data_IF_771625524227
#
_entry.id   IF_771625524227
#
_cell.length_a   1.000
_cell.length_b   1.000
_cell.length_c   1.000
_cell.angle_alpha   90.00
_cell.angle_beta   90.00
_cell.angle_gamma   90.00
#
_symmetry.space_group_name_H-M   'P 1'
#
loop_
_entity.id
_entity.type
_entity.pdbx_description
1 polymer ?
#
# COMPACT_ATOMS: atom_id res chain seq x y z
N UNK A 1 -19.23 -22.07 -4.75
CA UNK A 1 -17.82 -21.41 -3.92
C UNK A 1 -18.74 -20.84 -2.57
N UNK A 2 -19.30 -19.69 -2.35
CA UNK A 2 -19.68 -19.64 -0.96
C UNK A 2 -20.31 -20.16 -0.16
N UNK A 3 -21.62 -21.08 -0.22
CA UNK A 3 -22.34 -22.14 0.00
C UNK A 3 -21.18 -22.94 0.76
N UNK A 4 -20.22 -23.63 0.13
CA UNK A 4 -19.22 -24.45 0.21
C UNK A 4 -18.58 -23.98 1.79
N UNK A 5 -18.01 -22.75 1.74
CA UNK A 5 -17.30 -22.07 2.73
C UNK A 5 -17.81 -21.83 3.89
N UNK A 6 -19.54 -21.24 3.55
CA UNK A 6 -20.34 -21.03 4.73
C UNK A 6 -20.15 -22.70 5.67
N UNK A 7 -20.50 -24.05 4.82
CA UNK A 7 -21.09 -24.88 5.58
C UNK A 7 -19.43 -25.33 6.08
N UNK A 8 -18.08 -24.65 5.83
CA UNK A 8 -16.92 -25.38 6.09
C UNK A 8 -16.86 -24.47 7.73
N UNK A 9 -17.66 -23.22 7.53
CA UNK A 9 -17.44 -21.98 8.89
C UNK A 9 -18.36 -22.42 10.08
N UNK A 10 -19.28 -23.16 9.57
CA UNK A 10 -20.68 -23.91 10.23
C UNK A 10 -19.96 -25.03 11.35
N UNK A 11 -19.26 -25.88 10.26
CA UNK A 11 -19.18 -27.20 10.52
C UNK A 11 -17.73 -27.02 12.14
N UNK A 12 -16.82 -26.02 11.50
CA UNK A 12 -15.76 -25.60 12.43
C UNK A 12 -16.28 -25.03 13.61
N UNK A 13 -17.20 -24.39 13.90
CA UNK A 13 -18.19 -23.46 14.64
C UNK A 13 -19.00 -24.93 15.62
N UNK A 14 -19.49 -26.04 14.67
CA UNK A 14 -19.85 -26.88 15.49
C UNK A 14 -18.78 -27.61 16.94
N UNK A 15 -17.48 -27.69 15.99
CA UNK A 15 -16.53 -28.17 16.47
C UNK A 15 -15.79 -27.72 17.18
N UNK A 16 -15.83 -26.20 17.58
CA UNK A 16 -14.83 -24.98 18.61
C UNK A 16 -13.74 -24.68 18.24
N UNK A 17 -14.14 -24.93 16.74
CA UNK A 17 -12.29 -24.43 15.43
C UNK A 17 -12.95 -22.87 15.58
N UNK A 18 -10.95 -22.30 15.39
CA UNK A 18 -11.26 -20.84 15.30
C UNK A 18 -11.79 -20.90 13.80
N UNK A 19 -12.46 -19.53 13.72
CA UNK A 19 -12.39 -19.15 12.54
C UNK A 19 -12.45 -17.57 12.26
N UNK A 20 -12.22 -17.37 11.11
CA UNK A 20 -12.35 -16.23 10.71
C UNK A 20 -13.34 -14.78 10.38
N UNK A 21 -13.84 -14.03 10.99
CA UNK A 21 -15.02 -13.00 10.88
C UNK A 21 -14.15 -11.93 9.48
N UNK A 22 -15.40 -11.44 8.52
CA UNK A 22 -15.29 -10.64 7.55
C UNK A 22 -14.51 -9.24 8.27
N UNK A 23 -13.99 -8.27 7.87
CA UNK A 23 -13.15 -8.75 5.94
C UNK A 23 -12.29 -9.56 5.99
N UNK A 24 -11.37 -9.89 7.16
CA UNK A 24 -10.41 -11.31 7.08
C UNK A 24 -10.60 -12.21 6.30
N UNK A 25 -12.11 -12.76 6.96
CA UNK A 25 -12.58 -13.96 6.29
C UNK A 25 -12.79 -14.06 4.83
N UNK A 26 -12.17 -15.60 4.40
CA UNK A 26 -12.77 -15.48 2.80
C UNK A 26 -13.82 -15.21 2.16
N UNK A 27 -14.84 -15.39 2.79
CA UNK A 27 -16.36 -14.48 2.64
C UNK A 27 -16.01 -12.83 2.66
N UNK A 28 -15.40 -12.35 3.44
CA UNK A 28 -15.18 -10.79 3.41
C UNK A 28 -14.42 -10.52 2.35
N UNK A 29 -13.07 -11.36 1.82
CA UNK A 29 -12.65 -10.99 0.52
C UNK A 29 -13.73 -11.14 -0.46
N UNK A 30 -14.89 -12.17 -0.89
CA UNK A 30 -15.44 -12.25 -1.39
C UNK A 30 -16.62 -10.71 -2.00
N UNK A 31 -16.77 -10.46 -0.91
CA UNK A 31 -17.57 -9.36 -0.44
C UNK A 31 -17.15 -8.22 -0.58
N UNK A 32 -15.60 -8.15 -0.66
CA UNK A 32 -14.96 -6.97 -1.19
C UNK A 32 -15.11 -6.54 -2.55
N UNK A 33 -14.95 -8.16 -3.68
CA UNK A 33 -14.58 -8.31 -5.00
C UNK A 33 -16.02 -8.44 -5.45
N UNK A 34 -17.20 -8.38 -4.76
CA UNK A 34 -18.44 -7.98 -5.47
C UNK A 34 -18.84 -6.88 -5.26
N UNK A 35 -18.63 -6.13 -4.07
CA UNK A 35 -18.43 -4.33 -4.22
C UNK A 35 -18.50 -3.73 -5.30
N UNK A 36 -17.00 -3.76 -5.73
CA UNK A 36 -16.29 -3.38 -6.74
C UNK A 36 -17.21 -3.81 -7.87
N UNK A 37 -17.63 -5.11 -8.30
CA UNK A 37 -18.40 -5.65 -9.20
C UNK A 37 -19.70 -4.93 -9.33
N UNK A 38 -20.47 -4.54 -8.22
CA UNK A 38 -22.01 -4.00 -8.05
C UNK A 38 -21.22 -2.03 -8.65
N UNK A 39 -20.38 -1.58 -7.99
CA UNK A 39 -19.74 -0.30 -7.78
C UNK A 39 -19.83 -0.21 -9.41
N UNK A 40 -18.94 -1.37 -10.18
CA UNK A 40 -18.83 -0.79 -11.64
C UNK A 40 -20.15 -1.09 -12.12
N UNK A 41 -20.99 -2.04 -12.13
CA UNK A 41 -22.20 -2.41 -12.93
C UNK A 41 -23.43 -1.19 -12.29
N UNK A 42 -23.08 -0.59 -11.59
CA UNK A 42 -23.90 0.74 -11.00
C UNK A 42 -23.27 2.38 -11.86
N UNK A 43 -22.20 2.52 -11.70
CA UNK A 43 -21.17 3.34 -12.66
C UNK A 43 -21.07 3.01 -14.13
N UNK A 44 -21.21 1.56 -14.78
CA UNK A 44 -20.41 1.88 -15.79
C UNK A 44 -18.98 1.90 -15.82
N UNK A 45 -19.31 2.90 -17.49
CA UNK A 45 -17.08 3.36 -18.11
C UNK A 45 -17.29 4.55 -17.24
N UNK A 46 -17.65 4.87 -16.38
CA UNK A 46 -17.21 6.12 -15.34
C UNK A 46 -16.64 5.69 -13.94
N UNK A 47 -16.60 4.37 -13.81
CA UNK A 47 -16.11 3.70 -12.53
C UNK A 47 -14.70 3.67 -13.00
N UNK A 48 -14.22 3.77 -14.58
CA UNK A 48 -12.42 3.66 -14.71
C UNK A 48 -12.08 4.58 -14.39
N UNK A 49 -12.53 5.81 -14.45
CA UNK A 49 -12.09 7.25 -14.71
C UNK A 49 -12.06 8.43 -13.61
N UNK A 50 -11.15 9.23 -12.92
CA UNK A 50 -11.90 10.02 -12.06
C UNK A 50 -12.87 10.74 -12.50
N UNK A 51 -12.96 11.62 -13.72
CA UNK A 51 -13.73 12.61 -14.57
C UNK A 51 -15.35 11.75 -15.04
N UNK A 52 -16.28 12.66 -14.53
CA UNK A 52 -17.77 12.06 -14.61
C UNK A 52 -18.19 11.06 -13.62
N UNK A 53 -17.26 10.65 -13.16
CA UNK A 53 -17.56 9.88 -12.06
C UNK A 53 -18.10 10.21 -10.69
N UNK A 54 -19.39 10.36 -10.26
CA UNK A 54 -20.29 10.39 -9.11
C UNK A 54 -19.73 10.03 -7.89
N UNK A 55 -19.12 9.45 -7.66
CA UNK A 55 -18.55 8.45 -6.36
C UNK A 55 -16.77 8.92 -6.27
N UNK A 56 -15.80 9.02 -7.26
CA UNK A 56 -14.51 9.40 -7.13
C UNK A 56 -14.85 10.78 -6.89
N UNK A 57 -14.19 10.72 -5.40
CA UNK A 57 -13.44 12.08 -5.28
C UNK A 57 -12.58 13.01 -6.07
N UNK A 58 -12.86 14.38 -6.40
CA UNK A 58 -11.73 14.68 -7.29
C UNK A 58 -10.63 15.32 -6.67
N UNK A 59 -9.44 14.83 -7.03
CA UNK A 59 -8.23 14.99 -6.36
C UNK A 59 -7.12 16.07 -7.32
N UNK A 60 -6.85 16.95 -7.06
CA UNK A 60 -6.27 17.40 -8.39
C UNK A 60 -4.51 17.07 -8.46
N UNK A 61 -4.97 15.78 -8.98
CA UNK A 61 -3.49 14.84 -9.26
C UNK A 61 -2.58 15.27 -10.20
N UNK A 62 -0.95 15.55 -10.55
CA UNK A 62 -0.27 14.86 -11.55
C UNK A 62 -0.40 14.09 -12.74
N UNK A 63 -0.26 14.47 -13.48
CA UNK A 63 -0.47 13.51 -14.72
C UNK A 63 -2.04 12.80 -15.53
N UNK A 64 -3.22 13.57 -14.93
CA UNK A 64 -3.96 13.58 -14.98
C UNK A 64 -4.52 13.12 -16.37
N UNK A 65 -5.56 12.13 -16.44
CA UNK A 65 -6.00 11.40 -17.74
C UNK A 65 -6.88 12.61 -18.91
N UNK A 66 -6.10 12.35 -20.07
CA UNK A 66 -7.12 14.01 -20.71
C UNK A 66 -8.65 12.84 -21.28
N UNK A 67 -9.77 14.05 -21.28
CA UNK A 67 -10.73 13.56 -21.49
C UNK A 67 -11.49 14.68 -22.83
N UNK A 68 -12.18 13.73 -23.93
CA UNK A 68 -12.77 13.82 -24.63
C UNK A 68 -14.03 14.88 -24.49
N UNK A 69 -14.01 16.35 -24.84
CA UNK A 69 -14.89 17.34 -24.56
C UNK A 69 -16.33 16.66 -24.63
N UNK A 70 -16.48 15.84 -26.03
CA UNK A 70 -17.98 16.04 -26.50
C UNK A 70 -18.19 14.08 -26.15
N UNK A 71 -17.41 13.06 -25.86
CA UNK A 71 -17.82 12.40 -24.99
C UNK A 71 -17.80 12.14 -23.73
N UNK A 72 -16.86 12.89 -23.52
CA UNK A 72 -16.64 12.93 -21.33
C UNK A 72 -16.00 11.64 -21.44
N UNK A 73 -14.95 10.74 -22.19
CA UNK A 73 -14.30 9.93 -21.99
C UNK A 73 -12.88 10.10 -22.16
N UNK A 74 -12.37 9.29 -20.83
CA UNK A 74 -10.93 9.53 -21.06
C UNK A 74 -10.25 8.92 -22.62
N UNK A 75 -9.45 9.85 -23.15
CA UNK A 75 -9.06 9.10 -24.36
C UNK A 75 -7.94 8.04 -24.45
N UNK A 76 -7.27 7.63 -23.14
CA UNK A 76 -5.96 6.71 -22.85
C UNK A 76 -4.99 7.49 -23.20
N UNK A 77 -4.63 8.68 -23.03
CA UNK A 77 -3.65 9.58 -22.94
C UNK A 77 -3.50 10.28 -21.65
N UNK A 78 -2.40 10.90 -21.24
CA UNK A 78 -2.93 11.30 -20.06
C UNK A 78 -1.90 13.42 -20.69
N UNK A 79 -2.37 14.34 -19.32
CA UNK A 79 -1.44 15.71 -19.38
C UNK A 79 -0.20 15.47 -18.76
N UNK A 80 0.91 15.92 -19.23
CA UNK A 80 2.13 16.27 -18.12
C UNK A 80 2.00 17.37 -17.76
N UNK A 81 1.34 17.44 -17.17
CA UNK A 81 1.30 18.89 -16.04
C UNK A 81 2.37 19.20 -15.70
N UNK A 82 3.67 18.48 -15.11
CA UNK A 82 4.81 18.55 -14.37
C UNK A 82 5.56 17.51 -14.88
N UNK A 83 6.61 18.12 -15.78
CA UNK A 83 7.44 17.00 -16.03
C UNK A 83 8.52 16.28 -14.84
N UNK A 84 8.68 16.97 -14.13
CA UNK A 84 9.13 16.28 -12.41
C UNK A 84 7.89 15.15 -12.20
N UNK A 85 6.84 15.20 -12.05
CA UNK A 85 6.07 13.90 -12.11
C UNK A 85 6.11 12.74 -13.22
N UNK A 86 6.29 13.37 -14.23
CA UNK A 86 6.24 12.09 -15.78
C UNK A 86 7.88 11.82 -14.98
N UNK A 87 8.54 12.03 -14.32
CA UNK A 87 10.11 11.11 -14.63
C UNK A 87 9.56 10.43 -13.14
N UNK A 88 8.87 10.96 -12.07
CA UNK A 88 8.90 10.15 -11.02
C UNK A 88 7.94 8.97 -11.40
N UNK A 89 6.50 9.37 -12.47
CA UNK A 89 5.71 7.85 -12.39
C UNK A 89 6.85 6.66 -13.28
N UNK A 90 7.59 7.55 -14.21
CA UNK A 90 8.79 6.53 -15.02
C UNK A 90 9.64 5.60 -13.98
N UNK A 91 10.07 6.60 -13.25
CA UNK A 91 11.17 5.41 -11.82
C UNK A 91 10.22 5.07 -11.31
N UNK A 92 9.00 5.59 -10.92
CA UNK A 92 8.46 4.43 -10.00
C UNK A 92 7.82 2.92 -10.88
N UNK A 93 7.30 3.30 -12.12
CA UNK A 93 6.98 2.12 -13.21
C UNK A 93 8.46 0.82 -13.13
N UNK A 94 9.24 1.84 -13.05
CA UNK A 94 10.90 0.94 -13.69
C UNK A 94 11.27 0.62 -12.33
N UNK A 95 10.85 0.60 -11.21
CA UNK A 95 11.83 0.41 -9.95
C UNK A 95 12.75 0.87 -9.93
N UNK A 96 13.58 2.15 -9.96
CA UNK A 96 14.26 2.79 -10.25
C UNK A 96 14.08 4.26 -9.35
N UNK A 97 13.54 4.20 -8.07
CA UNK A 97 12.42 5.67 -7.32
C UNK A 97 13.96 6.06 -6.38
N UNK A 98 14.84 4.81 -5.96
CA UNK A 98 15.63 5.10 -4.50
C UNK A 98 15.19 4.99 -3.43
N UNK A 99 14.07 4.31 -3.60
CA UNK A 99 13.93 3.49 -1.96
C UNK A 99 13.72 1.88 -2.00
N UNK A 100 14.52 1.56 -2.00
CA UNK A 100 14.57 0.26 -2.07
C UNK A 100 13.59 -0.76 -2.21
N UNK A 101 12.56 -0.83 -0.91
CA UNK A 101 11.23 -1.24 -0.78
C UNK A 101 10.31 -1.14 -2.28
N UNK A 102 10.27 0.10 -2.78
CA UNK A 102 9.05 0.22 -3.64
C UNK A 102 10.08 -0.31 -4.99
N UNK A 103 11.29 -0.30 -5.54
CA UNK A 103 11.83 -0.88 -6.10
C UNK A 103 11.64 -2.16 -6.43
N UNK A 104 12.02 -3.34 -5.25
CA UNK A 104 11.94 -4.48 -5.32
C UNK A 104 10.37 -4.81 -5.62
N UNK A 105 9.55 -4.38 -4.94
CA UNK A 105 7.86 -4.74 -5.42
C UNK A 105 8.22 -4.38 -6.91
N UNK A 106 8.11 -3.07 -7.63
CA UNK A 106 8.05 -2.86 -9.22
C UNK A 106 8.85 -3.68 -10.06
N UNK A 107 9.66 -3.85 -9.86
CA UNK A 107 10.74 -5.04 -10.04
C UNK A 107 10.29 -6.51 -9.79
N UNK A 108 9.74 -7.07 -8.85
CA UNK A 108 9.18 -8.30 -8.41
C UNK A 108 8.01 -8.51 -9.78
N UNK A 109 7.08 -7.28 -9.82
CA UNK A 109 5.81 -7.10 -10.56
C UNK A 109 5.95 -7.37 -11.74
N UNK A 110 7.30 -6.63 -12.39
CA UNK A 110 7.89 -6.80 -14.18
C UNK A 110 8.13 -8.37 -14.85
N UNK A 111 8.99 -8.63 -12.90
CA UNK A 111 9.10 -10.31 -13.83
C UNK A 111 8.38 -11.36 -13.60
N UNK A 112 7.67 -11.23 -12.08
CA UNK A 112 6.85 -12.44 -11.99
C UNK A 112 5.10 -12.40 -12.49
N UNK A 113 5.28 -11.22 -12.61
CA UNK A 113 3.53 -10.33 -12.79
C UNK A 113 2.68 -10.64 -11.97
N UNK A 114 3.21 -11.21 -10.82
CA UNK A 114 2.43 -10.97 -9.64
C UNK A 114 3.14 -10.09 -8.08
N UNK A 115 2.53 -9.57 -7.59
CA UNK A 115 3.24 -9.47 -5.56
C UNK A 115 1.89 -9.52 -5.21
N UNK A 116 2.77 -9.62 -3.53
CA UNK A 116 1.77 -9.52 -2.42
C UNK A 116 0.67 -8.33 -2.33
N UNK A 117 -0.58 -8.49 -1.83
CA UNK A 117 -1.08 -7.28 -1.71
C UNK A 117 -1.09 -5.89 -0.70
N UNK A 118 -0.24 -6.31 0.42
CA UNK A 118 0.57 -5.62 0.91
C UNK A 118 1.54 -4.50 0.45
N UNK A 119 2.23 -5.09 -0.44
CA UNK A 119 3.36 -4.76 -1.55
C UNK A 119 2.35 -3.64 -2.69
N UNK A 120 0.73 -4.33 -3.55
CA UNK A 120 0.28 -3.07 -4.06
C UNK A 120 -0.47 -2.13 -2.98
N UNK A 121 -0.38 -2.07 -1.64
CA UNK A 121 -0.75 -1.28 -1.02
C UNK A 121 0.37 -0.04 -0.88
N UNK A 122 1.72 -0.94 -0.57
CA UNK A 122 3.06 0.18 -0.57
C UNK A 122 3.25 1.22 -2.05
N UNK A 123 2.95 0.89 -2.98
CA UNK A 123 3.66 1.35 -3.76
C UNK A 123 2.26 1.98 -4.56
N UNK A 124 1.41 1.61 -4.40
CA UNK A 124 0.14 2.56 -4.64
C UNK A 124 -0.04 3.97 -3.66
N UNK A 125 0.08 3.64 -2.27
CA UNK A 125 0.17 5.10 -1.53
C UNK A 125 1.34 5.68 -1.60
N UNK A 126 2.77 4.96 -2.50
CA UNK A 126 3.56 6.07 -2.35
C UNK A 126 3.31 6.72 -3.94
N UNK A 127 2.63 6.06 -4.90
CA UNK A 127 2.44 7.06 -6.28
C UNK A 127 1.61 7.71 -5.80
N UNK A 128 0.70 7.76 -5.21
CA UNK A 128 -0.61 8.99 -5.19
C UNK A 128 -0.29 9.72 -3.79
N UNK A 129 -1.37 9.30 -2.42
CA UNK A 129 -1.41 10.23 -1.61
C UNK A 129 -0.15 10.04 -0.58
N UNK A 130 0.65 9.68 -0.74
CA UNK A 130 2.06 9.25 0.21
C UNK A 130 3.35 9.83 -0.21
N UNK A 131 3.36 10.01 -1.62
CA UNK A 131 4.78 10.59 -2.13
C UNK A 131 4.44 11.51 -3.61
N UNK A 132 4.47 10.75 -4.47
CA UNK A 132 4.66 11.50 -5.87
C UNK A 132 3.40 12.64 -6.20
N UNK A 133 2.04 12.41 -5.78
CA UNK A 133 0.54 12.60 -5.65
C UNK A 133 0.44 12.64 -7.18
N UNK A 134 0.72 11.53 -7.84
CA UNK A 134 0.11 11.07 -9.45
C UNK A 134 -1.17 10.25 -9.45
N UNK A 135 -2.19 10.93 -10.40
CA UNK A 135 -3.51 9.95 -10.69
C UNK A 135 -3.34 8.29 -10.66
N UNK A 136 -4.24 7.89 -9.66
CA UNK A 136 -4.25 6.64 -9.33
C UNK A 136 -4.64 6.07 -10.82
N UNK A 137 -5.19 6.64 -11.68
CA UNK A 137 -5.47 5.92 -13.08
C UNK A 137 -4.08 5.43 -13.64
N UNK A 138 -3.03 6.16 -13.93
CA UNK A 138 -1.56 5.58 -14.10
C UNK A 138 -1.11 4.89 -13.34
N UNK A 139 -1.33 3.94 -12.24
CA UNK A 139 -0.81 3.46 -11.18
C UNK A 139 -1.81 1.85 -12.03
N UNK A 140 -3.24 2.22 -12.20
CA UNK A 140 -3.93 0.88 -12.37
C UNK A 140 -3.59 0.43 -13.69
N UNK A 141 -3.08 1.56 -14.86
CA UNK A 141 -2.88 1.30 -16.07
C UNK A 141 -1.88 0.27 -16.10
N UNK A 142 -0.79 0.39 -15.09
CA UNK A 142 0.28 -0.76 -15.04
C UNK A 142 0.21 -1.48 -14.59
N UNK A 143 -1.00 -1.50 -13.35
CA UNK A 143 -1.06 -3.16 -13.18
C UNK A 143 -1.62 -3.72 -13.84
N UNK A 144 -2.57 -2.92 -14.45
CA UNK A 144 -3.38 -3.81 -15.62
C UNK A 144 -2.49 -4.54 -16.88
N UNK A 145 -1.57 -3.62 -17.37
CA UNK A 145 -0.89 -4.30 -17.88
C UNK A 145 -0.16 -5.35 -17.30
N UNK A 146 0.84 -5.56 -16.26
CA UNK A 146 1.44 -6.61 -15.70
C UNK A 146 0.84 -7.08 -14.65
N UNK A 147 -0.17 -7.29 -14.14
CA UNK A 147 -0.68 -8.69 -13.45
C UNK A 147 -1.55 -9.51 -14.54
N UNK A 148 -1.10 -10.78 -14.02
CA UNK A 148 -1.65 -11.71 -13.95
C UNK A 148 -3.29 -12.18 -14.13
N UNK A 149 -2.81 -11.42 -12.35
CA UNK A 149 -4.27 -11.88 -11.86
C UNK A 149 -5.22 -10.65 -11.81
N UNK A 150 -4.81 -9.70 -12.95
CA UNK A 150 -5.92 -8.43 -13.34
C UNK A 150 -7.23 -8.68 -13.29
N UNK A 151 -8.03 -8.03 -13.00
CA UNK A 151 -9.80 -8.08 -12.80
C UNK A 151 -9.77 -6.18 -12.99
N UNK A 152 -10.82 -5.56 -14.09
CA UNK A 152 -10.62 -4.84 -14.22
C UNK A 152 -11.79 -3.99 -13.06
N UNK A 153 -13.18 -4.62 -12.14
CA UNK A 153 -13.52 -3.72 -11.24
C UNK A 153 -12.51 -3.96 -9.72
N UNK A 154 -11.89 -5.27 -9.73
CA UNK A 154 -11.42 -5.33 -8.31
C UNK A 154 -10.14 -4.11 -8.50
N UNK A 155 -9.21 -4.23 -9.56
CA UNK A 155 -7.81 -3.13 -9.83
C UNK A 155 -8.51 -1.82 -9.72
N UNK A 156 -9.56 -1.23 -10.44
CA UNK A 156 -10.19 0.04 -10.05
C UNK A 156 -10.60 0.32 -8.91
N UNK A 157 -11.16 -0.29 -8.37
CA UNK A 157 -11.89 -0.42 -6.60
C UNK A 157 -10.94 0.09 -5.78
N UNK A 158 -9.84 -1.08 -5.93
CA UNK A 158 -8.41 -0.83 -4.81
C UNK A 158 -7.53 0.41 -5.07
N UNK A 159 -7.32 0.73 -6.26
CA UNK A 159 -7.22 1.81 -6.64
C UNK A 159 -8.00 3.19 -6.31
N UNK A 160 -8.62 3.35 -6.64
CA UNK A 160 -9.95 4.11 -5.36
C UNK A 160 -9.75 4.37 -4.01
N UNK A 161 -9.52 3.03 -3.47
CA UNK A 161 -9.71 3.25 -2.33
C UNK A 161 -8.38 3.44 -1.55
N UNK A 162 -6.81 2.90 -1.93
CA UNK A 162 -5.87 3.32 -1.68
C UNK A 162 -5.10 4.61 -2.10
N UNK A 163 -5.89 5.35 -3.30
CA UNK A 163 -5.63 6.66 -3.06
C UNK A 163 -6.71 7.80 -2.87
N UNK A 164 -7.49 7.12 -1.83
CA UNK A 164 -8.59 7.55 -0.96
C UNK A 164 -9.49 8.42 -1.78
N UNK A 165 -9.70 7.96 -2.86
CA UNK A 165 -10.69 8.95 -3.55
C UNK A 165 -11.64 8.22 -3.64
N UNK A 166 -11.94 7.29 -3.21
CA UNK A 166 -13.46 6.31 -3.06
C UNK A 166 -13.51 5.38 -2.00
N UNK A 167 -14.32 4.65 -1.14
CA UNK A 167 -14.74 3.44 -0.26
C UNK A 167 -13.61 3.72 0.77
N UNK A 168 -12.64 4.59 0.56
CA UNK A 168 -12.03 4.48 1.75
C UNK A 168 -11.38 6.40 2.38
N UNK A 169 -11.39 6.67 3.58
CA UNK A 169 -11.12 8.30 3.03
C UNK A 169 -10.28 8.65 4.34
N UNK A 170 -9.53 7.54 5.11
CA UNK A 170 -8.27 8.01 5.69
C UNK A 170 -6.98 8.37 5.32
N UNK A 171 -7.02 9.47 4.97
CA UNK A 171 -6.01 9.96 3.29
C UNK A 171 -4.46 9.89 4.54
N UNK A 172 -4.61 10.09 5.74
CA UNK A 172 -3.26 10.31 6.45
C UNK A 172 -2.34 9.16 6.90
N UNK A 173 -3.02 7.63 6.61
CA UNK A 173 -2.45 6.38 6.85
C UNK A 173 -1.55 6.40 5.81
N UNK A 174 -0.43 6.73 5.55
CA UNK A 174 0.68 6.49 5.05
C UNK A 174 1.54 5.80 5.15
N UNK A 175 2.03 4.65 3.88
CA UNK A 175 3.10 3.79 4.45
C UNK A 175 4.00 4.45 3.98
N UNK A 176 4.82 4.29 4.91
CA UNK A 176 6.54 4.51 4.86
C UNK A 176 7.39 3.61 3.72
N UNK A 177 7.74 4.13 2.84
CA UNK A 177 8.58 3.21 1.97
C UNK A 177 9.87 2.46 3.00
N UNK A 178 10.44 3.21 3.74
CA UNK A 178 11.54 2.90 4.76
C UNK A 178 10.73 1.59 6.35
N UNK A 179 9.86 2.09 7.06
CA UNK A 179 9.28 1.76 8.21
C UNK A 179 8.22 0.53 7.77
N UNK A 180 7.49 0.82 6.95
CA UNK A 180 6.56 -0.28 6.44
C UNK A 180 7.61 -1.60 5.85
N UNK A 181 8.13 -1.55 5.10
CA UNK A 181 9.21 -2.75 4.47
C UNK A 181 10.07 -3.15 5.68
N UNK A 182 10.58 -2.77 6.39
CA UNK A 182 11.46 -2.90 7.42
C UNK A 182 10.34 -4.08 8.97
N UNK A 183 9.24 -3.51 9.08
CA UNK A 183 8.63 -4.54 9.82
C UNK A 183 8.14 -6.01 8.62
N UNK A 184 7.98 -6.07 7.68
CA UNK A 184 8.12 -7.67 6.48
C UNK A 184 9.12 -8.06 6.66
N UNK A 185 9.92 -7.57 6.29
CA UNK A 185 11.83 -7.87 5.90
C UNK A 185 13.11 -6.87 6.53
N UNK A 186 12.59 -7.37 7.74
CA UNK A 186 13.76 -6.62 8.45
C UNK A 186 15.55 -7.08 8.01
N UNK A 187 16.05 -8.30 7.26
CA UNK A 187 17.18 -8.51 6.91
C UNK A 187 17.06 -7.72 5.21
N UNK A 188 16.45 -7.68 4.95
CA UNK A 188 16.13 -6.94 3.68
C UNK A 188 16.48 -8.18 2.28
N UNK A 189 16.32 -9.55 3.01
CA UNK A 189 16.03 -10.49 1.80
C UNK A 189 15.62 -10.29 0.55
N UNK A 190 14.56 -9.71 0.69
CA UNK A 190 13.38 -9.37 -0.46
C UNK A 190 13.87 -8.23 -0.95
N UNK A 191 14.28 -7.28 -1.03
CA UNK A 191 15.14 -6.61 -1.38
C UNK A 191 16.64 -6.55 -2.48
N UNK A 192 17.05 -7.63 -1.78
CA UNK A 192 18.27 -8.07 -1.92
C UNK A 192 18.29 -8.97 -3.49
N UNK A 193 17.22 -9.94 -3.39
CA UNK A 193 16.28 -10.57 -4.22
C UNK A 193 15.54 -10.10 -5.41
N UNK A 194 15.24 -8.56 -5.42
CA UNK A 194 14.98 -8.34 -6.81
C UNK A 194 15.50 -6.63 -6.85
N UNK A 195 16.39 -5.96 -6.04
CA UNK A 195 17.37 -5.39 -6.44
C UNK A 195 18.98 -5.66 -6.15
N UNK A 196 19.44 -6.17 -7.23
CA UNK A 196 20.41 -7.22 -7.27
C UNK A 196 21.86 -6.44 -6.57
N UNK A 197 21.97 -4.92 -7.31
CA UNK A 197 22.67 -3.65 -6.83
C UNK A 197 23.18 -4.04 -5.34
N UNK A 198 21.96 -3.82 -4.58
CA UNK A 198 21.97 -3.58 -3.42
C UNK A 198 22.66 -5.59 -2.32
N UNK A 199 23.01 -5.93 -3.31
CA UNK A 199 22.66 -7.63 -2.33
C UNK A 199 24.01 -7.35 -1.21
N UNK A 200 25.45 -7.05 -1.47
CA UNK A 200 26.22 -7.06 -0.72
C UNK A 200 26.01 -5.56 0.39
N UNK A 201 24.89 -4.65 -0.01
CA UNK A 201 24.92 -3.98 0.82
C UNK A 201 24.65 -4.24 2.94
N UNK A 202 25.10 -4.01 3.17
CA UNK A 202 25.27 -3.86 5.49
C UNK A 202 23.53 -3.62 5.54
N UNK A 203 22.52 -4.36 6.29
CA UNK A 203 21.66 -4.84 6.55
C UNK A 203 21.12 -3.26 7.50
N UNK A 204 22.12 -2.72 7.72
CA UNK A 204 22.00 -1.22 8.49
C UNK A 204 21.41 0.28 7.62
N UNK A 205 21.57 -0.25 5.93
CA UNK A 205 21.69 0.62 4.68
C UNK A 205 20.90 0.38 4.19
N UNK A 206 20.27 -0.92 4.17
CA UNK A 206 19.47 -1.48 3.06
C UNK A 206 18.26 -1.29 2.02
N UNK A 207 17.71 -0.23 3.30
CA UNK A 207 16.39 0.45 3.37
C UNK A 207 17.10 2.23 2.66
N UNK A 208 17.84 2.51 3.14
CA UNK A 208 18.00 4.10 2.88
C UNK A 208 20.01 3.86 2.45
N UNK A 209 19.97 3.02 1.40
CA UNK A 209 21.46 3.26 0.82
C UNK A 209 22.15 4.73 0.55
N UNK A 210 21.46 5.39 0.17
CA UNK A 210 21.79 6.94 0.19
C UNK A 210 23.17 7.29 1.67
N UNK A 211 22.14 6.92 2.64
CA UNK A 211 23.28 6.96 3.92
C UNK A 211 24.29 6.28 4.19
N UNK A 212 24.68 5.27 3.47
CA UNK A 212 25.77 4.42 3.44
C UNK A 212 26.73 5.39 3.13
N UNK A 213 27.99 5.26 4.32
CA UNK A 213 29.21 6.10 3.65
C UNK A 213 29.97 5.49 2.87
N UNK A 214 30.36 6.42 1.44
CA UNK A 214 31.12 5.61 0.64
C UNK A 214 31.98 4.60 0.83
N UNK A 215 32.42 4.14 1.77
CA UNK A 215 33.74 3.43 1.97
C UNK A 215 33.11 1.48 1.89
N UNK A 216 31.71 2.27 2.90
CA UNK A 216 30.78 0.64 2.59
C UNK A 216 29.97 0.72 1.48
N UNK A 217 29.63 1.52 0.65
CA UNK A 217 29.32 1.70 -0.77
C UNK A 217 30.29 0.68 -1.70
N UNK A 218 31.40 1.44 -1.74
CA UNK A 218 32.66 0.42 -2.62
C UNK A 218 33.11 -0.61 -1.81
N UNK A 219 32.61 -1.46 -0.57
CA UNK A 219 32.59 -2.37 -0.15
C UNK A 219 31.58 -3.56 -0.78
N UNK A 220 30.22 -2.75 -0.64
CA UNK A 220 29.44 -3.54 -1.25
C UNK A 220 29.45 -3.41 -2.74
N UNK A 221 30.13 -2.96 -3.54
CA UNK A 221 30.38 -2.71 -4.73
C UNK A 221 29.22 -2.26 -5.65
N UNK A 222 28.41 -1.03 -4.59
CA UNK A 222 27.78 -0.66 -5.49
C UNK A 222 27.92 1.46 -5.21
N UNK A 223 27.82 2.34 -5.83
CA UNK A 223 27.60 3.54 -6.04
C UNK A 223 26.12 4.01 -5.90
N UNK A 224 25.85 4.96 -5.01
CA UNK A 224 24.22 5.47 -5.01
C UNK A 224 24.69 6.58 -5.30
N UNK A 225 24.45 6.65 -6.61
CA UNK A 225 24.18 8.16 -7.28
C UNK A 225 23.25 8.02 -8.81
N UNK A 226 22.75 9.03 -9.33
CA UNK A 226 22.13 9.77 -10.39
C UNK A 226 20.41 9.19 -9.88
N UNK A 227 19.69 9.01 -11.46
CA UNK A 227 18.46 8.68 -11.14
C UNK A 227 17.69 7.03 -11.72
N UNK A 228 19.23 5.96 -12.00
CA UNK A 228 18.74 4.94 -12.74
C UNK A 228 19.19 5.08 -13.78
N UNK A 229 19.48 5.96 -14.38
CA UNK A 229 19.63 5.91 -16.49
C UNK A 229 21.14 5.58 -16.21
N UNK A 230 22.13 5.74 -14.99
CA UNK A 230 23.61 5.21 -14.99
C UNK A 230 23.71 3.81 -15.31
N UNK A 231 24.65 3.09 -15.89
CA UNK A 231 25.21 2.14 -16.01
C UNK A 231 26.29 1.59 -15.38
N UNK A 232 26.56 0.36 -14.81
CA UNK A 232 27.57 -0.54 -14.55
C UNK A 232 29.00 -0.10 -15.14
N UNK A 233 30.06 0.14 -14.27
CA UNK A 233 31.19 0.26 -14.94
C UNK A 233 32.23 0.19 -13.78
N UNK A 234 33.19 -0.50 -14.27
CA UNK A 234 34.44 -1.77 -13.99
C UNK A 234 34.01 -2.31 -12.66
N UNK A 235 33.05 -3.08 -13.24
CA UNK A 235 32.45 -4.14 -12.14
C UNK A 235 31.45 -3.69 -10.58
N UNK A 236 31.03 -2.15 -10.99
CA UNK A 236 30.77 -1.49 -9.62
C UNK A 236 29.24 -1.24 -10.30
N UNK A 237 27.95 -1.63 -9.41
CA UNK A 237 26.62 -1.18 -9.69
C UNK A 237 26.89 -0.25 -9.55
N UNK A 238 25.29 0.93 -9.97
CA UNK A 238 24.55 1.46 -9.84
C UNK A 238 23.37 1.54 -9.34
N UNK A 239 22.81 2.19 -8.25
CA UNK A 239 21.81 2.29 -7.32
C UNK A 239 21.14 4.11 -7.31
N UNK A 240 20.07 3.98 -7.82
CA UNK A 240 19.55 5.41 -7.88
C UNK A 240 19.99 6.03 -6.29
N UNK A 241 19.80 7.07 -6.49
CA UNK A 241 19.39 8.06 -5.36
C UNK A 241 18.06 8.21 -5.20
N UNK A 242 17.15 8.17 -3.86
CA UNK A 242 15.98 8.89 -3.77
C UNK A 242 15.45 9.69 -4.65
N UNK A 243 14.38 9.60 -5.23
CA UNK A 243 14.08 10.74 -6.24
C UNK A 243 13.46 11.79 -5.65
N UNK A 244 13.18 11.81 -4.31
CA UNK A 244 12.83 13.07 -3.05
C UNK A 244 12.87 12.69 -2.11
N UNK A 245 12.78 13.83 -0.78
CA UNK A 245 13.07 13.78 0.57
C UNK A 245 11.43 13.05 0.87
N UNK A 246 11.38 11.69 1.07
CA UNK A 246 9.84 11.26 1.61
C UNK A 246 9.25 12.11 2.65
N UNK A 247 9.57 12.63 3.89
CA UNK A 247 9.08 13.19 4.87
C UNK A 247 8.09 14.35 4.19
N UNK A 248 9.40 15.24 3.74
CA UNK A 248 8.60 16.55 2.79
C UNK A 248 7.61 16.05 2.23
N UNK A 249 7.76 15.25 1.20
CA UNK A 249 6.72 15.40 -0.28
C UNK A 249 5.42 14.30 0.22
N UNK A 250 5.65 13.36 1.41
CA UNK A 250 4.61 13.13 2.20
C UNK A 250 3.55 13.98 2.98
N UNK A 251 4.23 14.97 3.11
CA UNK A 251 3.43 16.30 4.23
C UNK A 251 2.97 17.60 3.43
N UNK A 252 3.26 17.69 1.70
CA UNK A 252 2.84 18.20 0.57
C UNK A 252 1.71 17.13 -0.02
N UNK A 253 1.94 15.89 0.10
CA UNK A 253 0.52 15.29 -0.54
C UNK A 253 -0.43 15.44 0.42
N UNK A 254 -0.09 15.46 2.12
CA UNK A 254 -1.02 15.58 2.84
C UNK A 254 -1.93 16.74 2.98
N UNK A 255 -1.56 17.85 2.87
CA UNK A 255 -2.21 18.86 2.58
C UNK A 255 -2.83 19.12 1.30
N UNK A 256 -2.00 18.14 0.53
CA UNK A 256 -3.04 18.31 -1.03
C UNK A 256 -4.44 17.67 -0.58
N UNK A 257 -4.06 16.58 -0.41
CA UNK A 257 -5.48 15.74 0.50
C UNK A 257 -6.45 16.56 0.98
N UNK A 258 -6.27 17.37 1.87
CA UNK A 258 -6.99 18.13 3.20
C UNK A 258 -7.43 18.74 2.39
N UNK A 259 -6.92 20.20 1.77
CA UNK A 259 -7.64 20.71 0.59
C UNK A 259 -8.59 20.24 -0.24
N UNK A 260 -8.16 18.90 -1.34
CA UNK A 260 -9.03 18.21 -1.79
C UNK A 260 -10.24 17.91 -1.09
N UNK A 261 -10.08 17.57 0.32
CA UNK A 261 -11.16 17.02 1.13
C UNK A 261 -12.22 18.02 1.68
N UNK A 262 -11.64 19.31 1.97
CA UNK A 262 -12.61 20.49 2.53
C UNK A 262 -13.19 21.16 0.91
N UNK A 263 -12.59 20.76 0.02
CA UNK A 263 -13.42 21.57 -1.28
C UNK A 263 -14.78 20.87 -1.66
N UNK A 264 -14.08 19.43 -1.43
CA UNK A 264 -15.67 18.28 -1.70
C UNK A 264 -15.71 18.24 -2.81
N UNK A 265 -15.29 18.31 -3.77
CA UNK A 265 -15.83 17.89 -5.33
C UNK A 265 -15.65 16.84 -5.76
N UNK A 266 -15.96 16.02 -6.60
CA UNK A 266 -16.68 14.81 -7.19
C UNK A 266 -16.54 14.52 -8.75
N UNK A 267 -15.97 14.03 -9.54
CA UNK A 267 -15.52 13.81 -10.72
C UNK A 267 -16.55 14.10 -11.95
N UNK A 268 -17.84 13.97 -10.95
CA UNK A 268 -18.89 14.44 -11.87
C UNK A 268 -19.24 16.00 -11.84
N UNK A 269 -18.29 16.79 -11.27
CA UNK A 269 -19.02 18.12 -10.36
C UNK A 269 -18.97 18.69 -11.81
N UNK A 270 -19.71 19.81 -11.82
CA UNK A 270 -19.63 20.83 -13.02
C UNK A 270 -18.24 21.92 -12.95
N UNK A 271 -17.86 22.17 -11.57
CA UNK A 271 -16.42 22.91 -11.94
C UNK A 271 -15.31 21.66 -12.19
N UNK A 272 -15.51 20.35 -12.09
CA UNK A 272 -14.77 19.62 -12.87
C UNK A 272 -14.58 19.43 -14.16
N UNK A 273 -15.90 19.24 -14.44
CA UNK A 273 -16.12 19.01 -15.92
C UNK A 273 -16.34 20.45 -17.15
N UNK A 274 -16.19 21.55 -16.02
CA UNK A 274 -15.88 22.47 -16.86
C UNK A 274 -14.30 23.42 -16.72
N UNK A 275 -13.44 22.64 -15.85
CA UNK A 275 -12.49 23.01 -15.74
C UNK A 275 -11.80 24.12 -14.79
N UNK A 276 -13.27 25.01 -14.23
CA UNK A 276 -13.10 25.94 -13.27
C UNK A 276 -12.79 25.56 -11.76
N UNK A 277 -12.87 24.05 -11.65
CA UNK A 277 -12.21 23.45 -10.25
C UNK A 277 -10.65 24.34 -9.74
N UNK A 278 -9.88 25.01 -11.02
CA UNK A 278 -8.56 25.54 -10.54
C UNK A 278 -8.41 26.62 -9.68
N UNK A 279 -9.38 27.42 -9.47
CA UNK A 279 -9.83 28.45 -9.03
C UNK A 279 -9.44 28.09 -7.29
N UNK A 280 -10.54 27.35 -7.38
CA UNK A 280 -10.39 26.67 -6.05
C UNK A 280 -9.62 25.87 -5.05
N UNK A 281 -8.46 25.63 -5.56
CA UNK A 281 -6.75 25.09 -5.30
C UNK A 281 -6.13 26.12 -5.46
N UNK A 282 -6.17 27.32 -6.20
CA UNK A 282 -4.98 28.38 -6.32
C UNK A 282 -5.41 29.09 -4.63
N UNK A 283 -3.85 29.01 -4.36
CA UNK A 283 -3.72 29.47 -3.33
C UNK A 283 -3.78 31.05 -2.66
N UNK A 284 -4.63 31.68 -1.98
CA UNK A 284 -4.69 33.11 -1.75
C UNK A 284 -3.40 33.53 -1.71
N UNK A 285 -2.28 33.16 -2.27
CA UNK A 285 -0.86 33.93 -1.68
C UNK A 285 -0.20 33.46 -0.46
N UNK A 286 -0.64 32.95 0.26
CA UNK A 286 0.13 32.13 1.15
C UNK A 286 -0.14 30.90 0.92
N UNK A 287 1.35 30.39 0.24
CA UNK A 287 2.17 29.57 -0.13
C UNK A 287 3.19 28.88 1.09
N UNK A 288 3.08 27.79 1.56
CA UNK A 288 3.96 27.28 2.89
C UNK A 288 5.23 28.08 2.63
N UNK A 289 5.25 29.09 3.26
CA UNK A 289 6.74 29.62 3.76
C UNK A 289 7.55 28.77 4.44
N UNK A 290 8.80 28.44 3.67
CA UNK A 290 9.86 27.37 3.54
C UNK A 290 10.07 28.04 5.68
N UNK A 291 10.16 27.36 6.66
CA UNK A 291 10.81 27.41 8.03
C UNK A 291 10.13 28.43 9.03
N UNK A 292 9.28 27.53 9.62
CA UNK A 292 8.29 27.95 10.37
C UNK A 292 8.47 26.68 11.42
N UNK A 293 8.99 26.17 12.47
CA UNK A 293 9.07 25.17 13.40
C UNK A 293 7.77 25.43 13.97
N UNK A 294 6.44 24.50 14.15
CA UNK A 294 5.60 24.75 14.74
C UNK A 294 4.21 23.96 14.24
N UNK A 295 4.42 22.70 14.55
CA UNK A 295 3.39 22.03 14.76
C UNK A 295 2.34 22.00 15.48
N UNK A 296 0.56 21.75 14.65
CA UNK A 296 -0.20 21.07 15.80
C UNK A 296 0.09 20.04 16.11
N UNK A 297 -0.26 19.42 17.07
CA UNK A 297 -0.52 17.90 17.46
C UNK A 297 0.09 16.92 17.00
N UNK A 298 0.35 15.71 17.27
CA UNK A 298 1.31 14.92 16.86
C UNK A 298 0.11 13.90 16.20
N UNK A 299 0.40 14.17 14.49
CA UNK A 299 0.01 12.72 14.00
C UNK A 299 0.83 11.84 14.03
N UNK A 300 0.18 11.05 15.11
CA UNK A 300 1.16 9.38 15.17
C UNK A 300 1.32 9.05 13.56
N UNK A 301 2.33 9.08 13.63
CA UNK A 301 3.54 7.93 12.81
C UNK A 301 3.05 6.63 12.90
N UNK A 302 2.38 5.71 11.84
CA UNK A 302 1.78 4.41 11.97
C UNK A 302 2.93 3.51 12.30
N UNK A 303 3.61 3.72 13.56
CA UNK A 303 4.93 2.89 14.05
C UNK A 303 4.05 1.40 14.35
N UNK A 304 3.34 1.49 15.51
CA UNK A 304 2.42 -0.10 16.02
C UNK A 304 0.96 -0.30 16.49
N UNK A 305 0.77 -0.72 14.91
CA UNK A 305 -0.89 -1.11 15.51
C UNK A 305 -1.35 -1.69 14.16
N UNK A 306 -1.44 -2.75 14.31
CA UNK A 306 -1.90 -4.25 14.37
C UNK A 306 -2.68 -4.04 12.94
N UNK A 307 -2.14 -5.11 11.75
CA UNK A 307 -2.89 -5.83 10.74
C UNK A 307 -3.88 -6.32 10.67
N UNK A 308 -5.31 -5.45 12.07
CA UNK A 308 -6.26 -5.77 12.03
C UNK A 308 -6.86 -4.83 11.11
N UNK A 309 -7.47 -4.89 10.81
CA UNK A 309 -8.54 -3.97 10.16
C UNK A 309 -10.14 -4.04 10.56
N UNK A 310 -10.19 -3.54 12.11
CA UNK A 310 -11.04 -3.68 12.79
C UNK A 310 -11.93 -2.19 12.45
N UNK A 311 -12.97 -2.34 11.72
CA UNK A 311 -14.20 -1.00 11.51
C UNK A 311 -14.63 -1.28 13.08
N UNK A 312 -14.68 0.04 13.62
CA UNK A 312 -15.65 0.34 14.75
C UNK A 312 -16.71 1.48 14.04
N UNK A 313 -17.60 0.73 13.94
CA UNK A 313 -18.74 1.64 13.76
C UNK A 313 -19.51 2.42 14.81
N UNK A 314 -18.62 4.04 14.39
CA UNK A 314 -19.62 5.17 15.19
C UNK A 314 -20.79 4.96 14.92
N UNK A 315 -21.94 4.30 15.36
CA UNK A 315 -23.54 5.08 16.07
C UNK A 315 -23.33 6.26 15.80
N UNK A 316 -24.05 7.03 15.02
CA UNK A 316 -24.42 8.94 14.69
C UNK A 316 -26.04 8.57 16.76
N UNK A 317 -25.46 8.63 17.72
CA UNK A 317 -26.44 9.21 18.44
C UNK A 317 -25.85 10.56 19.60
N UNK A 318 -26.44 11.13 19.45
CA UNK A 318 -26.21 12.73 19.97
C UNK A 318 -26.88 12.98 21.28
N UNK A 319 -26.75 12.88 22.73
CA UNK A 319 -26.80 13.90 23.19
C UNK A 319 -25.82 14.36 24.61
N UNK A 320 -25.79 15.37 24.75
CA UNK A 320 -25.28 16.31 25.71
C UNK A 320 -25.07 16.17 27.32
N UNK A 321 -24.39 16.97 27.90
CA UNK A 321 -23.51 15.95 29.39
C UNK A 321 -24.51 16.24 30.89
N UNK A 322 -24.48 16.03 31.61
CA UNK A 322 -24.21 16.26 33.26
C UNK A 322 -23.37 15.60 34.05
N UNK A 323 -22.95 16.53 34.74
CA UNK A 323 -22.08 16.23 35.96
C UNK A 323 -22.90 15.31 36.97
N UNK A 324 -22.29 14.59 37.80
CA UNK A 324 -21.96 15.27 39.36
C UNK A 324 -21.42 13.70 39.83
N UNK A 325 -20.51 14.23 40.59
CA UNK A 325 -20.29 14.13 42.40
C UNK A 325 -20.26 12.40 42.54
N UNK A 326 -18.70 12.88 43.04
CA UNK A 326 -18.02 11.57 43.70
C UNK A 326 -18.50 11.72 45.50
N UNK A 327 -18.60 10.06 45.41
CA UNK A 327 -18.29 9.51 47.10
C UNK A 327 -17.37 8.30 47.18
N UNK A 328 -16.57 8.69 48.21
CA UNK A 328 -15.39 8.01 49.04
C UNK A 328 -16.26 7.27 49.78
N UNK A 329 -15.91 6.03 50.37
CA UNK A 329 -16.30 5.21 51.44
C UNK A 329 -15.23 4.05 51.25
N UNK A 330 -14.48 3.93 52.88
CA UNK A 330 -13.46 2.87 52.93
C UNK A 330 -14.12 2.12 53.68
N UNK A 331 -12.91 0.85 53.62
CA UNK A 331 -12.66 -0.27 54.52
C UNK A 331 -12.99 -1.52 54.82
N UNK A 332 -12.37 -2.36 54.91
CA UNK A 332 -12.50 -3.57 56.06
C UNK A 332 -11.85 -5.36 55.14
N UNK A 333 -10.64 -5.27 55.44
CA UNK A 333 -10.83 -6.39 56.37
C UNK A 333 -10.16 -8.09 55.75
N UNK A 334 -8.93 -8.37 55.68
CA UNK A 334 -8.46 -9.60 55.77
C UNK A 334 -8.43 -10.13 56.63
N UNK A 335 -9.15 -11.80 56.77
CA UNK A 335 -7.29 -12.13 57.08
C UNK A 335 -6.75 -13.75 56.38
N UNK A 336 -5.68 -14.15 56.06
CA UNK A 336 -4.92 -15.70 56.27
C UNK A 336 -5.78 -16.70 56.56
N UNK A 337 -5.05 -17.73 55.91
CA UNK A 337 -4.45 -19.01 56.68
C UNK A 337 -4.27 -20.21 55.68
N UNK A 338 -3.17 -20.12 55.19
CA UNK A 338 -2.41 -21.62 55.69
C UNK A 338 -2.78 -22.91 55.28
N UNK A 339 -1.61 -23.51 54.76
CA UNK A 339 -0.71 -24.94 54.46
C UNK A 339 -1.05 -25.88 54.42
N UNK A 340 -0.69 -26.73 53.78
CA UNK A 340 -0.80 -27.95 53.16
C UNK A 340 -0.26 -29.02 52.69
N UNK A 341 1.49 -29.29 52.38
CA UNK A 341 2.35 -30.08 51.71
C UNK A 341 1.83 -31.74 51.36
N UNK A 342 2.17 -32.17 50.37
CA UNK A 342 2.73 -33.35 50.65
C UNK A 342 3.15 -34.18 49.38
N UNK A 343 4.13 -34.67 49.30
CA UNK A 343 4.76 -35.27 48.21
C UNK A 343 4.17 -36.54 47.87
N UNK A 344 4.64 -37.69 46.52
CA UNK A 344 5.33 -38.62 46.32
C UNK A 344 5.24 -39.38 45.13
N UNK A 345 5.94 -38.83 43.91
CA UNK A 345 6.86 -39.79 43.39
C UNK A 345 6.20 -41.03 42.11
N UNK A 346 7.74 -41.01 41.44
CA UNK A 346 7.30 -42.22 40.88
C UNK A 346 6.98 -42.42 38.91
N UNK A 347 7.60 -41.99 37.94
CA UNK A 347 7.08 -43.42 36.82
C UNK A 347 7.70 -42.14 35.59
N UNK A 348 9.23 -42.49 35.50
CA UNK A 348 9.98 -42.94 34.07
C UNK A 348 9.16 -43.66 32.90
N UNK A 349 8.48 -43.44 32.04
CA UNK A 349 8.95 -44.17 30.89
C UNK A 349 8.96 -43.15 29.63
N UNK A 350 10.27 -43.76 29.01
CA UNK A 350 10.94 -43.54 27.72
C UNK A 350 9.98 -43.36 25.89
N UNK A 351 10.34 -42.25 25.93
CA UNK A 351 10.31 -41.92 23.85
C UNK A 351 10.05 -43.35 23.26
N UNK A 352 9.48 -43.22 21.86
CA UNK A 352 10.27 -43.43 20.49
C UNK A 352 10.21 -42.20 19.56
N UNK A 353 11.25 -42.20 19.53
CA UNK A 353 11.31 -41.12 17.57
C UNK A 353 10.72 -41.66 16.11
N UNK A 354 10.30 -40.76 15.98
CA UNK A 354 9.58 -40.94 14.40
C UNK A 354 10.63 -40.09 13.99
N UNK A 355 11.27 -41.07 12.60
CA UNK A 355 11.99 -40.37 11.41
C UNK A 355 11.35 -39.49 10.89
N UNK A 356 11.79 -38.57 10.03
CA UNK A 356 12.08 -37.56 9.31
C UNK A 356 11.33 -38.42 7.76
N UNK A 357 10.51 -38.23 7.23
CA UNK A 357 10.52 -38.14 5.90
C UNK A 357 10.43 -36.73 5.03
N UNK A 358 11.84 -36.92 4.26
CA UNK A 358 11.81 -36.30 3.28
C UNK A 358 11.21 -36.73 1.72
N UNK A 359 10.47 -35.59 1.28
CA UNK A 359 9.66 -35.81 0.36
C UNK A 359 10.57 -34.70 -0.31
N UNK A 360 10.87 -35.25 -1.30
CA UNK A 360 11.63 -34.35 -2.71
C UNK A 360 10.69 -33.88 -3.40
N UNK A 361 10.32 -32.52 -3.83
CA UNK A 361 9.61 -31.93 -4.61
C UNK A 361 10.16 -31.95 -5.90
N UNK A 362 9.74 -32.81 -7.44
CA UNK A 362 10.49 -32.90 -8.53
C UNK A 362 10.00 -31.70 -8.75
N UNK A 363 10.95 -30.81 -9.63
CA UNK A 363 10.09 -29.38 -10.18
C UNK A 363 10.39 -30.04 -11.84
N UNK A 364 9.05 -30.13 -12.43
CA UNK A 364 8.99 -30.37 -14.05
C UNK A 364 8.89 -28.66 -14.88
N UNK A 365 10.16 -28.48 -15.20
CA UNK A 365 10.59 -27.73 -16.23
C UNK A 365 9.67 -27.33 -17.84
N UNK A 366 8.76 -26.87 -17.37
CA UNK A 366 7.90 -27.02 -19.24
C UNK A 366 8.94 -25.78 -19.81
N UNK A 367 9.64 -25.68 -20.75
CA UNK A 367 9.95 -25.25 -22.10
C UNK A 367 9.13 -25.11 -22.90
N UNK A 368 9.05 -23.62 -23.21
CA UNK A 368 8.40 -23.07 -24.33
C UNK A 368 9.08 -22.92 -25.53
N UNK A 369 9.15 -23.69 -26.78
CA UNK A 369 9.98 -24.03 -27.71
C UNK A 369 9.09 -22.43 -28.71
N UNK A 370 9.92 -21.29 -28.87
CA UNK A 370 9.69 -20.26 -30.06
C UNK A 370 9.69 -21.16 -31.19
N UNK A 371 8.56 -20.60 -31.81
CA UNK A 371 7.87 -20.94 -33.53
C UNK A 371 8.50 -19.67 -34.07
N UNK A 372 9.39 -18.72 -34.69
CA UNK A 372 9.80 -17.86 -35.59
C UNK A 372 9.07 -18.45 -36.63
N UNK A 373 7.58 -17.62 -37.03
CA UNK A 373 7.08 -17.23 -38.10
C UNK A 373 8.18 -16.92 -39.43
N UNK A 374 8.69 -16.89 -40.55
CA UNK A 374 9.13 -16.10 -41.63
C UNK A 374 7.82 -15.58 -42.17
N UNK A 375 7.64 -14.22 -42.43
CA UNK A 375 7.15 -13.87 -43.55
C UNK A 375 7.93 -13.38 -44.42
N UNK A 376 7.55 -14.59 -45.68
CA UNK A 376 7.49 -13.55 -47.21
C UNK A 376 6.53 -12.97 -47.82
N UNK A 377 6.87 -11.98 -48.33
CA UNK A 377 6.36 -10.83 -49.62
C UNK A 377 5.55 -9.93 -48.43
#
# INVERSE_FOLDING_TARGET
>A
FYHRVQDIIEKRKKSKQPTSSPPESLIGQLLFRDMYFAAQASLGWSFGQTYNNSHCRFIPWHLPSKVNTASRLITGEYEVDSPEADEWFKRWSNGTTGFPWIDAIMRQLRQEGWIHHLARHSVACFLTRGGCYISWERGAEVFEELLIDHEAACNIGNWQWLSCTAFFAQFYRCYSPVAFGKKWDDEGAYIRKYVPELADMPKKYIYEPHKAPIVDQKKAKVLIKGDGSEKEADGVKVYPKPMFDFAQRRDVCLAGMKKAYEVKLYGDAKQVMDGSWKALFEDDGEGPTEGKNGGPGGLETWSDADGGEGHEEEEAGGKTPKKEKQVKVEDGGTPKKKAGAAATDGGSKKTPTRAAHKREASQSTLSFSKKRAKEER
#
